data_IF_363402189178
#
_entry.id   IF_363402189178
#
_cell.length_a   1.000
_cell.length_b   1.000
_cell.length_c   1.000
_cell.angle_alpha   90.00
_cell.angle_beta   90.00
_cell.angle_gamma   90.00
#
_symmetry.space_group_name_H-M   'P 1'
#
loop_
_entity.id
_entity.type
_entity.pdbx_description
1 polymer ?
#
# COMPACT_ATOMS: atom_id res chain seq x y z
N UNK A 1 8.52 2.64 25.99
CA UNK A 1 7.44 2.01 26.37
C UNK A 1 6.70 1.17 27.71
N UNK A 2 5.81 1.33 28.22
CA UNK A 2 4.69 1.15 29.07
C UNK A 2 4.44 -0.60 28.99
N UNK A 3 4.61 -1.26 29.39
CA UNK A 3 3.97 -2.40 29.35
C UNK A 3 2.68 -3.02 28.50
N UNK A 4 2.09 -1.89 28.83
CA UNK A 4 0.70 -1.74 28.54
C UNK A 4 0.46 -1.18 26.56
N UNK A 5 1.48 -0.46 25.96
CA UNK A 5 2.09 0.06 25.15
C UNK A 5 2.29 -0.81 24.22
N UNK A 6 3.40 -1.55 24.74
CA UNK A 6 3.93 -2.89 24.28
C UNK A 6 3.32 -4.09 23.51
N UNK A 7 2.28 -4.31 24.48
CA UNK A 7 0.72 -5.50 24.30
C UNK A 7 -0.10 -4.96 23.56
N UNK A 8 -0.06 -3.54 23.43
CA UNK A 8 -1.02 -2.90 22.55
C UNK A 8 -0.23 -3.32 21.20
N UNK A 9 0.86 -2.57 20.65
CA UNK A 9 1.60 -2.82 19.22
C UNK A 9 1.78 -3.84 18.96
N UNK A 10 1.80 -5.19 19.65
CA UNK A 10 2.06 -6.88 19.47
C UNK A 10 0.66 -6.97 18.93
N UNK A 11 -0.09 -6.48 19.60
CA UNK A 11 -1.77 -7.03 19.31
C UNK A 11 -2.25 -6.51 17.66
N UNK A 12 -2.30 -5.26 17.72
CA UNK A 12 -2.39 -4.68 16.29
C UNK A 12 -1.02 -5.42 15.30
N UNK A 13 0.09 -5.82 15.24
CA UNK A 13 0.80 -6.80 14.44
C UNK A 13 0.35 -7.89 14.33
N UNK A 14 -0.10 -8.58 15.19
CA UNK A 14 -1.23 -9.90 15.07
C UNK A 14 -1.73 -10.19 14.33
N UNK A 15 -2.74 -9.00 14.64
CA UNK A 15 -4.08 -8.36 13.85
C UNK A 15 -3.93 -8.74 12.35
N UNK A 16 -2.90 -7.66 11.91
CA UNK A 16 -2.31 -7.43 10.77
C UNK A 16 -2.05 -8.62 9.78
N UNK A 17 -0.91 -9.74 10.62
CA UNK A 17 -0.46 -10.54 10.56
C UNK A 17 -1.36 -11.96 9.97
N UNK A 18 -2.51 -11.86 11.03
CA UNK A 18 -3.48 -13.21 11.16
C UNK A 18 -3.97 -13.27 9.94
N UNK A 19 -5.05 -11.93 9.34
CA UNK A 19 -5.78 -12.73 8.25
C UNK A 19 -5.05 -12.66 6.78
N UNK A 20 -5.81 -13.20 5.65
CA UNK A 20 -5.42 -12.36 4.33
C UNK A 20 -6.70 -11.37 4.24
N UNK A 21 -5.71 -10.23 3.57
CA UNK A 21 -6.80 -8.84 3.07
C UNK A 21 -6.71 -9.09 1.33
N UNK A 22 -8.22 -9.00 1.42
CA UNK A 22 -8.51 -8.31 0.33
C UNK A 22 -8.90 -7.15 -0.74
N UNK A 23 -7.56 -6.82 -1.22
CA UNK A 23 -7.54 -5.56 -1.54
C UNK A 23 -7.81 -5.63 -3.10
N UNK A 24 -8.89 -3.98 -2.91
CA UNK A 24 -9.57 -3.61 -4.33
C UNK A 24 -8.63 -2.47 -4.66
N UNK A 25 -7.91 -1.98 -5.56
CA UNK A 25 -6.90 -1.27 -5.98
C UNK A 25 -8.10 -0.10 -7.36
N UNK A 26 -8.05 1.15 -7.26
CA UNK A 26 -8.62 1.98 -8.24
C UNK A 26 -7.10 2.56 -8.41
N UNK A 27 -7.05 2.57 -10.12
CA UNK A 27 -5.90 3.07 -10.66
C UNK A 27 -6.41 4.11 -11.89
N UNK A 28 -6.08 5.01 -12.02
CA UNK A 28 -6.64 6.32 -12.71
C UNK A 28 -6.05 7.71 -12.30
N UNK A 29 -5.83 8.49 -13.46
CA UNK A 29 -5.57 10.48 -13.44
C UNK A 29 -6.96 10.86 -12.45
N UNK A 30 -7.96 10.19 -12.73
CA UNK A 30 -8.95 10.76 -11.90
C UNK A 30 -8.79 10.77 -10.54
N UNK A 31 -8.35 9.41 -9.96
CA UNK A 31 -8.68 8.92 -8.76
C UNK A 31 -7.59 9.56 -8.34
N UNK A 32 -6.10 9.67 -9.03
CA UNK A 32 -5.26 10.09 -8.46
C UNK A 32 -5.27 11.89 -8.29
N UNK A 33 -5.99 12.21 -9.31
CA UNK A 33 -6.11 13.64 -8.96
C UNK A 33 -7.11 14.26 -7.64
N UNK A 34 -7.93 13.23 -7.29
CA UNK A 34 -9.32 13.65 -6.43
C UNK A 34 -8.41 13.36 -5.17
N UNK A 35 -7.19 12.15 -4.91
CA UNK A 35 -6.38 12.55 -3.52
C UNK A 35 -5.64 13.14 -3.49
N UNK A 36 -5.38 14.39 -4.80
CA UNK A 36 -3.98 15.23 -4.69
C UNK A 36 -3.00 15.25 -5.15
N UNK A 37 -2.80 13.69 -5.80
CA UNK A 37 -1.82 13.59 -6.90
C UNK A 37 -1.42 14.22 -7.82
N UNK A 38 -0.12 14.35 -7.89
CA UNK A 38 0.63 15.77 -9.02
C UNK A 38 1.31 15.07 -10.05
N UNK A 39 1.84 15.42 -10.96
CA UNK A 39 2.67 14.90 -11.83
C UNK A 39 2.38 14.27 -13.67
N UNK A 40 3.08 14.22 -13.93
CA UNK A 40 2.99 13.12 -15.03
C UNK A 40 1.46 12.16 -15.68
N UNK A 41 1.61 11.06 -14.37
CA UNK A 41 0.35 10.42 -14.04
C UNK A 41 -0.66 10.82 -13.67
N UNK A 42 -1.21 11.99 -13.03
CA UNK A 42 -2.15 12.55 -12.19
C UNK A 42 -2.69 13.39 -13.74
N UNK A 43 -1.96 14.02 -14.48
CA UNK A 43 -2.85 14.78 -15.67
C UNK A 43 -2.52 13.78 -16.88
N UNK A 44 -2.50 12.60 -16.80
CA UNK A 44 -3.16 11.84 -17.96
C UNK A 44 -3.98 12.29 -18.26
N UNK A 45 -5.03 11.40 -20.03
CA UNK A 45 -6.01 11.79 -20.15
C UNK A 45 -7.42 11.53 -19.06
N UNK A 46 -8.24 12.25 -18.59
CA UNK A 46 -8.93 12.30 -17.68
C UNK A 46 -10.77 11.82 -18.28
N UNK A 47 -10.59 10.86 -19.28
CA UNK A 47 -11.64 10.59 -19.82
C UNK A 47 -12.09 9.18 -18.66
N UNK A 48 -13.06 9.35 -18.44
CA UNK A 48 -13.50 8.53 -16.65
C UNK A 48 -13.38 6.99 -17.37
N UNK A 49 -13.16 6.41 -18.72
CA UNK A 49 -13.17 5.19 -19.49
C UNK A 49 -11.80 4.80 -19.10
N UNK A 50 -10.45 5.19 -18.90
CA UNK A 50 -9.60 4.97 -18.28
C UNK A 50 -9.17 4.69 -17.08
N UNK A 51 -9.91 4.10 -15.93
CA UNK A 51 -9.93 3.96 -14.94
C UNK A 51 -10.08 2.11 -14.71
N UNK A 52 -8.98 1.75 -14.27
CA UNK A 52 -8.55 0.38 -14.00
C UNK A 52 -8.51 -0.33 -12.86
N UNK A 53 -9.52 -1.16 -12.71
CA UNK A 53 -10.08 -1.95 -11.05
C UNK A 53 -8.65 -3.17 -11.04
N UNK A 54 -8.21 -3.52 -9.95
CA UNK A 54 -7.25 -4.66 -9.98
C UNK A 54 -7.59 -4.99 -8.42
N UNK A 55 -7.80 -6.42 -8.34
CA UNK A 55 -7.77 -7.14 -6.84
C UNK A 55 -7.56 -8.08 -6.78
N UNK A 56 -6.68 -7.96 -5.72
CA UNK A 56 -5.88 -9.28 -5.07
C UNK A 56 -6.11 -9.55 -3.58
N UNK A 57 -5.70 -10.29 -2.92
CA UNK A 57 -5.04 -11.08 -1.70
C UNK A 57 -3.50 -10.59 -1.23
N UNK A 58 -3.46 -10.06 -0.22
CA UNK A 58 -1.97 -10.19 0.42
C UNK A 58 -2.62 -10.76 1.80
N UNK A 59 -1.43 -11.15 2.33
CA UNK A 59 -0.84 -11.91 3.92
C UNK A 59 0.19 -10.98 4.41
N UNK A 60 0.65 -10.69 5.75
CA UNK A 60 1.69 -9.85 6.25
C UNK A 60 2.43 -10.82 7.05
N UNK A 61 3.66 -11.20 6.84
CA UNK A 61 4.16 -12.14 8.01
C UNK A 61 5.31 -10.71 8.19
N UNK A 62 6.18 -11.28 9.53
CA UNK A 62 6.60 -9.67 10.50
C UNK A 62 7.89 -10.85 10.77
N UNK A 63 8.92 -9.72 10.45
CA UNK A 63 10.49 -10.15 10.53
C UNK A 63 10.65 -10.03 12.09
N UNK A 64 11.93 -11.21 12.56
CA UNK A 64 11.98 -10.65 13.92
C UNK A 64 13.25 -9.93 13.81
N UNK A 65 12.77 -9.20 15.16
CA UNK A 65 14.72 -8.12 15.53
C UNK A 65 14.79 -6.96 15.07
N UNK A 66 13.45 -6.47 13.94
CA UNK A 66 13.87 -5.28 13.19
C UNK A 66 12.46 -4.11 14.15
N UNK A 67 13.10 -2.73 14.38
CA UNK A 67 12.35 -1.43 14.97
C UNK A 67 12.67 -0.37 14.19
N UNK A 68 12.00 0.19 13.26
CA UNK A 68 10.62 -0.16 13.66
C UNK A 68 10.21 -1.58 13.02
N UNK A 69 9.15 -2.05 13.20
CA UNK A 69 8.64 -3.88 12.69
C UNK A 69 8.07 -3.39 11.19
N UNK A 70 8.63 -4.74 10.84
CA UNK A 70 8.99 -4.94 8.93
C UNK A 70 8.65 -6.47 8.77
N UNK A 71 8.32 -6.33 7.68
CA UNK A 71 8.39 -7.63 7.03
C UNK A 71 8.24 -8.07 5.94
N UNK A 72 7.42 -9.17 5.36
CA UNK A 72 7.35 -9.44 3.82
C UNK A 72 5.96 -9.82 3.62
N UNK A 73 5.15 -9.42 2.43
CA UNK A 73 3.95 -9.33 2.07
C UNK A 73 4.08 -10.27 1.15
N UNK A 74 2.64 -10.95 0.95
CA UNK A 74 2.88 -12.10 0.06
C UNK A 74 1.43 -12.12 -0.65
N UNK A 75 1.33 -12.44 -1.91
CA UNK A 75 -0.22 -12.63 -2.60
C UNK A 75 -0.64 -13.66 -2.39
N UNK A 76 -1.28 -13.59 -2.15
CA UNK A 76 -2.57 -15.03 -1.86
C UNK A 76 -2.34 -15.91 -3.05
N UNK A 77 -2.57 -15.29 -4.14
CA UNK A 77 -3.08 -15.96 -5.46
C UNK A 77 -2.26 -15.02 -7.05
N UNK A 78 -1.44 -15.99 -7.68
CA UNK A 78 -0.81 -15.71 -9.08
C UNK A 78 -1.34 -14.66 -9.10
N UNK A 79 -0.73 -13.09 -9.82
CA UNK A 79 -1.04 -12.42 -10.58
C UNK A 79 0.19 -12.06 -11.52
N UNK A 80 -0.39 -11.40 -13.37
CA UNK A 80 0.61 -10.81 -14.00
C UNK A 80 0.50 -9.31 -14.10
N UNK A 81 0.48 -9.36 -13.12
CA UNK A 81 0.98 -7.48 -12.52
C UNK A 81 1.53 -7.58 -11.78
N UNK A 82 1.16 -8.24 -10.29
CA UNK A 82 1.99 -7.98 -9.75
C UNK A 82 3.29 -8.90 -9.12
N UNK A 83 4.02 -9.15 -8.60
CA UNK A 83 4.94 -10.14 -7.80
C UNK A 83 4.21 -10.91 -6.67
N UNK A 84 4.52 -12.13 -6.67
CA UNK A 84 4.55 -13.55 -5.41
C UNK A 84 4.54 -12.20 -4.38
N UNK A 85 5.22 -11.68 -3.91
CA UNK A 85 6.25 -11.71 -2.82
C UNK A 85 6.43 -10.12 -2.81
N UNK A 86 6.61 -9.31 -1.79
CA UNK A 86 7.11 -7.82 -1.39
C UNK A 86 7.22 -7.64 -0.05
N UNK A 87 8.04 -6.29 -0.15
CA UNK A 87 8.08 -6.01 1.63
C UNK A 87 7.24 -5.16 2.26
N UNK A 88 6.76 -4.65 3.89
CA UNK A 88 6.26 -4.08 4.04
C UNK A 88 6.83 -3.19 5.66
N UNK A 89 6.38 -2.26 6.22
CA UNK A 89 6.99 -1.65 6.92
C UNK A 89 6.44 -0.67 7.70
N UNK A 90 6.10 -0.69 9.39
CA UNK A 90 5.47 0.49 9.64
C UNK A 90 6.26 1.72 9.39
N UNK A 91 5.45 3.01 8.79
CA UNK A 91 5.83 4.06 8.87
C UNK A 91 5.50 5.10 9.80
N UNK A 92 4.75 5.02 10.50
CA UNK A 92 3.99 5.85 11.83
C UNK A 92 3.57 5.14 13.01
N UNK A 93 4.26 5.80 14.27
CA UNK A 93 3.63 5.39 15.43
C UNK A 93 2.77 6.26 16.06
N UNK A 94 2.06 6.15 17.25
CA UNK A 94 1.47 7.18 17.81
C UNK A 94 2.66 7.72 18.79
N UNK A 95 2.45 8.61 19.94
CA UNK A 95 3.42 8.97 21.05
C UNK A 95 3.91 7.49 22.40
N UNK A 96 2.61 6.70 21.83
CA UNK A 96 3.17 5.12 22.80
C UNK A 96 3.69 3.68 22.11
N UNK A 97 4.43 4.05 20.85
CA UNK A 97 4.77 3.72 19.91
C UNK A 97 4.01 2.33 19.50
N UNK A 98 2.80 2.64 19.38
CA UNK A 98 1.82 2.05 18.83
C UNK A 98 1.71 2.31 17.15
N UNK A 99 1.98 1.27 15.85
CA UNK A 99 1.67 1.41 14.70
C UNK A 99 0.07 2.24 14.45
N UNK A 100 0.62 3.46 13.54
CA UNK A 100 -0.49 4.27 13.33
C UNK A 100 -0.25 4.05 11.40
N UNK A 101 0.20 3.85 10.37
CA UNK A 101 0.64 3.45 9.15
C UNK A 101 1.47 2.65 8.98
N UNK A 102 1.30 1.86 8.24
CA UNK A 102 2.51 0.62 6.79
C UNK A 102 2.18 1.09 5.60
N UNK A 103 3.15 0.61 5.16
CA UNK A 103 3.46 1.13 3.81
C UNK A 103 4.69 -0.35 3.40
N UNK A 104 3.67 -0.94 2.29
CA UNK A 104 3.86 -2.11 1.80
C UNK A 104 4.65 -2.21 -0.01
N UNK A 105 5.15 -3.28 -0.40
CA UNK A 105 5.33 -2.46 -1.81
C UNK A 105 5.17 -4.26 -2.64
N UNK A 106 4.93 -3.99 -3.76
CA UNK A 106 4.97 -5.14 -4.71
C UNK A 106 5.38 -4.77 -5.71
N UNK A 107 6.47 -5.51 -6.17
CA UNK A 107 6.79 -5.25 -7.82
C UNK A 107 5.81 -5.19 -8.76
N UNK A 108 5.21 -4.16 -10.07
CA UNK A 108 4.21 -4.73 -11.13
C UNK A 108 5.19 -4.42 -12.05
N UNK A 109 4.31 -5.36 -13.15
CA UNK A 109 4.96 -5.42 -14.07
C UNK A 109 4.57 -4.17 -15.28
N UNK A 110 3.76 -3.10 -14.70
CA UNK A 110 3.69 -2.25 -15.50
C UNK A 110 1.91 -2.49 -16.01
N UNK A 111 1.10 -1.24 -15.51
CA UNK A 111 -0.41 -1.22 -15.86
C UNK A 111 -1.02 -0.45 -16.86
N UNK A 112 -1.60 -0.45 -17.78
CA UNK A 112 -1.93 0.16 -18.81
C UNK A 112 -3.32 0.34 -19.07
N UNK A 113 -4.02 1.34 -19.61
CA UNK A 113 -5.76 1.15 -19.89
C UNK A 113 -5.60 1.56 -21.70
N UNK A 114 -5.37 0.32 -22.25
CA UNK A 114 -5.05 0.89 -23.80
C UNK A 114 -3.60 1.52 -24.44
N UNK A 115 -3.40 2.45 -24.74
CA UNK A 115 -2.47 3.34 -24.54
C UNK A 115 -2.01 3.75 -23.45
N UNK A 116 -2.81 4.09 -22.52
CA UNK A 116 -2.08 4.68 -21.47
C UNK A 116 -1.12 4.25 -20.03
N UNK A 117 -0.21 4.47 -19.74
CA UNK A 117 0.59 4.04 -18.67
C UNK A 117 -0.31 4.39 -17.13
N UNK A 118 -0.85 3.47 -16.75
CA UNK A 118 -1.39 3.94 -15.04
C UNK A 118 0.10 3.89 -14.34
N UNK A 119 0.32 2.78 -14.05
CA UNK A 119 1.67 2.47 -13.13
C UNK A 119 2.26 1.69 -14.15
N UNK A 120 4.03 2.21 -13.89
CA UNK A 120 5.15 2.00 -14.56
C UNK A 120 5.74 0.34 -13.84
N UNK A 121 6.67 -0.15 -15.05
CA UNK A 121 7.24 -1.27 -14.55
C UNK A 121 7.86 -0.68 -13.28
N UNK A 122 7.94 -1.51 -12.28
CA UNK A 122 9.04 -1.50 -10.74
C UNK A 122 7.74 -1.30 -9.62
N UNK A 123 8.42 -0.94 -8.42
CA UNK A 123 7.65 -1.16 -6.84
C UNK A 123 6.71 -0.20 -7.34
N UNK A 124 5.70 -0.65 -6.82
CA UNK A 124 3.75 0.29 -6.47
C UNK A 124 3.60 -0.58 -5.07
N UNK A 125 3.90 0.78 -4.22
CA UNK A 125 3.49 1.07 -3.40
C UNK A 125 2.32 1.48 -2.68
N UNK A 126 1.70 0.76 -1.73
CA UNK A 126 0.35 1.05 -0.97
C UNK A 126 0.73 1.17 0.47
N UNK A 127 0.06 2.91 0.83
CA UNK A 127 0.27 3.25 2.02
C UNK A 127 -1.36 3.22 2.62
N UNK A 128 -1.25 2.74 4.23
CA UNK A 128 -2.42 2.41 4.72
C UNK A 128 -2.15 3.18 6.18
N UNK A 129 -3.32 3.94 6.43
CA UNK A 129 -3.65 3.94 8.01
C UNK A 129 -4.08 2.80 8.63
N UNK A 130 -3.62 2.48 9.99
CA UNK A 130 -4.04 1.69 10.38
C UNK A 130 -5.60 2.59 11.78
N UNK A 131 -6.35 1.95 11.71
CA UNK A 131 -7.67 1.74 12.66
C UNK A 131 -8.14 1.01 13.37
N UNK A 132 -7.90 0.79 14.84
CA UNK A 132 -8.70 -0.19 15.54
C UNK A 132 -7.34 -0.57 16.03
N UNK A 133 -7.73 -1.04 17.32
CA UNK A 133 -6.58 -1.59 18.26
C UNK A 133 -6.94 -3.41 18.13
N UNK A 134 -7.46 -3.83 17.61
CA UNK A 134 -7.92 -5.37 17.71
C UNK A 134 -8.32 -5.94 18.88
N UNK A 135 -8.07 -5.41 19.86
CA UNK A 135 -9.20 -5.43 20.94
C UNK A 135 -10.39 -5.25 21.55
N UNK A 136 -11.02 -4.01 21.14
CA UNK A 136 -12.12 -3.16 21.19
C UNK A 136 -12.66 -3.35 20.05
N UNK A 137 -12.05 -3.17 18.83
CA UNK A 137 -12.01 -2.74 17.46
C UNK A 137 -11.54 -3.82 16.34
N UNK A 138 -11.85 -4.04 15.45
CA UNK A 138 -11.11 -5.09 14.70
C UNK A 138 -10.11 -4.10 14.04
N UNK A 139 -8.81 -4.20 13.85
CA UNK A 139 -8.03 -4.04 12.63
C UNK A 139 -8.61 -3.20 11.80
N UNK A 140 -8.42 -2.21 10.67
CA UNK A 140 -8.43 -1.90 9.61
C UNK A 140 -7.56 -1.02 9.17
N UNK A 141 -7.47 -1.45 7.48
CA UNK A 141 -6.50 -0.86 6.59
C UNK A 141 -7.42 0.32 5.81
N UNK A 142 -7.13 1.69 6.35
CA UNK A 142 -7.78 3.19 5.95
C UNK A 142 -6.79 3.82 4.86
N UNK A 143 -7.94 4.84 4.26
CA UNK A 143 -7.09 5.41 3.30
C UNK A 143 -5.89 5.25 2.58
N UNK A 144 -6.52 4.00 1.76
CA UNK A 144 -5.56 3.57 1.32
C UNK A 144 -5.31 4.23 -0.12
N UNK A 145 -3.92 4.65 -0.23
CA UNK A 145 -3.26 5.16 -1.35
C UNK A 145 -2.22 4.41 -1.98
N UNK A 146 -2.31 4.35 -3.57
CA UNK A 146 -1.49 3.74 -4.21
C UNK A 146 -0.05 4.77 -4.57
N UNK A 147 0.69 4.38 -4.27
CA UNK A 147 1.99 5.33 -5.21
C UNK A 147 3.29 4.91 -5.91
N UNK A 148 3.74 5.62 -6.72
CA UNK A 148 4.53 4.76 -7.65
C UNK A 148 5.93 6.07 -7.49
N UNK A 149 7.20 5.38 -7.28
CA UNK A 149 8.10 6.40 -7.66
C UNK A 149 8.63 6.68 -9.00
N UNK A 150 8.62 7.78 -8.88
CA UNK A 150 9.29 8.93 -10.11
C UNK A 150 10.40 9.59 -10.20
N UNK A 151 11.48 9.26 -10.75
CA UNK A 151 12.92 9.31 -10.69
C UNK A 151 12.61 10.40 -10.86
N UNK A 152 12.83 12.05 -10.73
CA UNK A 152 12.75 13.23 -11.05
C UNK A 152 14.55 13.42 -11.72
N UNK A 153 14.40 13.64 -12.60
CA UNK A 153 15.94 13.81 -13.47
C UNK A 153 15.80 15.61 -12.89
N UNK A 154 16.69 16.07 -12.05
CA UNK A 154 16.48 17.55 -12.30
C UNK A 154 17.45 17.73 -12.70
N UNK A 155 17.05 18.52 -14.11
CA UNK A 155 18.11 19.06 -15.16
C UNK A 155 18.40 20.61 -14.95
N UNK A 156 19.45 20.62 -13.98
CA UNK A 156 19.80 21.90 -13.70
C UNK A 156 21.17 22.06 -14.13
N UNK A 157 21.22 23.10 -14.99
CA UNK A 157 21.92 22.79 -16.22
C UNK A 157 23.80 22.74 -16.20
N UNK A 158 24.55 22.28 -17.24
CA UNK A 158 25.49 21.65 -17.35
C UNK A 158 26.17 20.11 -16.25
N UNK A 159 25.45 19.97 -15.61
CA UNK A 159 25.36 18.86 -14.89
C UNK A 159 24.28 17.90 -14.59
N UNK A 160 24.37 16.71 -15.70
CA UNK A 160 23.17 15.93 -15.19
C UNK A 160 23.04 15.06 -13.91
N UNK A 161 23.16 15.67 -13.28
CA UNK A 161 22.93 15.06 -11.87
C UNK A 161 21.93 14.14 -11.70
N UNK A 162 21.59 13.03 -12.14
CA UNK A 162 20.78 11.99 -12.07
C UNK A 162 20.30 11.49 -10.49
N UNK A 163 18.96 11.94 -10.33
CA UNK A 163 18.84 10.99 -9.33
C UNK A 163 18.96 11.37 -7.67
N UNK A 164 18.58 12.34 -7.33
CA UNK A 164 19.08 13.05 -5.80
C UNK A 164 17.38 13.32 -4.83
N UNK A 165 16.15 13.48 -5.64
CA UNK A 165 14.79 13.35 -4.95
C UNK A 165 14.05 12.49 -5.87
N UNK A 166 13.63 11.50 -4.98
CA UNK A 166 12.63 10.68 -5.04
C UNK A 166 11.08 11.38 -5.02
N UNK A 167 10.53 11.48 -5.63
CA UNK A 167 8.92 11.78 -5.58
C UNK A 167 8.09 10.62 -6.12
N UNK A 168 6.95 10.33 -4.91
CA UNK A 168 6.32 9.33 -4.82
C UNK A 168 5.22 10.00 -5.37
N UNK A 169 4.57 9.38 -6.31
CA UNK A 169 2.62 9.88 -7.16
C UNK A 169 1.85 9.25 -6.90
N UNK A 170 0.75 10.08 -6.66
CA UNK A 170 -0.36 9.10 -6.45
C UNK A 170 -1.04 8.33 -7.78
N UNK A 171 -0.95 7.27 -7.60
CA UNK A 171 -1.30 6.97 -9.26
C UNK A 171 -3.15 5.85 -8.49
N UNK A 172 -3.37 5.88 -7.68
CA UNK A 172 -4.73 5.40 -7.11
C UNK A 172 -4.90 5.42 -5.65
N UNK A 173 -6.32 4.80 -5.72
CA UNK A 173 -6.49 4.49 -4.21
C UNK A 173 -6.61 2.86 -3.78
N UNK A 174 -6.79 2.30 -2.82
CA UNK A 174 -7.06 1.27 -2.90
C UNK A 174 -8.16 0.96 -1.61
N UNK A 175 -9.03 0.21 -1.09
CA UNK A 175 -10.06 -0.47 -0.32
C UNK A 175 -9.22 -1.65 0.60
N UNK A 176 -9.00 -1.89 1.62
CA UNK A 176 -8.79 -3.49 1.83
C UNK A 176 -9.72 -3.94 3.28
N UNK A 177 -10.08 -5.37 2.82
CA UNK A 177 -11.37 -5.72 3.39
C UNK A 177 -10.73 -6.91 4.16
N UNK A 178 -10.58 -7.53 5.20
CA UNK A 178 -10.42 -8.87 5.77
C UNK A 178 -10.88 -10.09 5.30
N UNK A 179 -10.54 -11.12 4.27
CA UNK A 179 -11.20 -11.65 3.60
C UNK A 179 -11.98 -12.81 4.87
N UNK A 180 -13.06 -12.69 4.95
CA UNK A 180 -13.80 -13.11 5.73
C UNK A 180 -13.96 -15.23 5.40
N UNK A 181 -13.24 -15.73 6.35
CA UNK A 181 -13.17 -17.38 5.81
C UNK A 181 -14.26 -17.98 5.62
N UNK A 182 -14.73 -18.53 3.96
CA UNK A 182 -16.06 -18.82 3.68
C UNK A 182 -16.48 -20.36 4.72
N UNK A 183 -15.61 -21.02 5.59
CA UNK A 183 -15.90 -21.65 5.96
C UNK A 183 -16.32 -21.32 7.69
N UNK A 184 -15.58 -19.62 7.84
CA UNK A 184 -16.49 -19.49 9.27
C UNK A 184 -18.33 -19.09 9.39
N UNK A 185 -19.12 -19.83 9.49
CA UNK A 185 -20.26 -19.44 9.67
C UNK A 185 -20.61 -17.72 10.34
N UNK A 186 -21.44 -17.69 10.61
CA UNK A 186 -21.90 -15.90 10.56
C UNK A 186 -22.18 -15.88 11.95
N UNK A 187 -21.50 -15.05 12.60
CA UNK A 187 -21.69 -14.56 14.05
C UNK A 187 -23.12 -14.41 14.21
N UNK A 188 -23.68 -15.56 15.45
CA UNK A 188 -24.99 -15.57 15.89
C UNK A 188 -25.42 -14.45 17.01
#
# INVERSE_FOLDING_TARGET
>A
PDAADSAAAELVLSELCEPEWAIRCELGAAVASSLGGSGSLARGRTDASTDVRLDCGVRFEIDAGFDPPQGTVRLARPSRLLAAEGFWKVSETDDRDVPKAISWRLQSTGIRAGEEELVPPGPLYFNALLEGDGSTLPLQLTAGRLTVKEDIGADVGIFRARGILAEFKIVGAFEAQRAIDPAQPPAS
#
